data_IF_120333672755
#
_entry.id   IF_120333672755
#
_cell.length_a   1.000
_cell.length_b   1.000
_cell.length_c   1.000
_cell.angle_alpha   90.00
_cell.angle_beta   90.00
_cell.angle_gamma   90.00
#
_symmetry.space_group_name_H-M   'P 1'
#
loop_
_entity.id
_entity.type
_entity.pdbx_description
1 polymer ?
#
# COMPACT_ATOMS: atom_id res chain seq x y z
N UNK A 1 -13.67 -6.00 -7.52
CA UNK A 1 -12.67 -5.16 -7.29
C UNK A 1 -13.42 -3.61 -6.74
N UNK A 2 -12.17 -3.47 -5.57
CA UNK A 2 -12.52 -2.42 -5.21
C UNK A 2 -11.98 -0.97 -5.77
N UNK A 3 -12.76 -0.17 -6.16
CA UNK A 3 -12.24 1.37 -6.43
C UNK A 3 -12.37 2.55 -5.92
N UNK A 4 -11.66 3.39 -5.48
CA UNK A 4 -12.07 4.74 -5.15
C UNK A 4 -12.50 5.74 -5.61
N UNK A 5 -13.45 6.06 -5.71
CA UNK A 5 -13.81 7.12 -6.47
C UNK A 5 -13.07 8.59 -6.87
N UNK A 6 -12.60 9.22 -5.83
CA UNK A 6 -12.05 10.34 -5.79
C UNK A 6 -10.43 10.65 -7.19
N UNK A 7 -9.98 9.25 -6.87
CA UNK A 7 -8.40 9.22 -7.16
C UNK A 7 -8.69 8.08 -8.07
N UNK A 8 -9.56 7.38 -8.43
CA UNK A 8 -9.94 6.79 -9.74
C UNK A 8 -8.98 4.80 -9.71
N UNK A 9 -8.05 5.22 -8.53
CA UNK A 9 -7.11 4.16 -8.37
C UNK A 9 -7.98 2.49 -7.79
N UNK A 10 -7.68 1.33 -8.42
CA UNK A 10 -8.38 0.26 -7.86
C UNK A 10 -7.67 -0.55 -7.83
N UNK A 11 -8.28 -1.43 -6.83
CA UNK A 11 -7.48 -2.80 -6.33
C UNK A 11 -8.88 -3.93 -5.80
N UNK A 12 -7.92 -5.15 -5.88
CA UNK A 12 -8.62 -6.47 -5.55
C UNK A 12 -8.05 -6.69 -3.86
N UNK A 13 -8.99 -7.84 -3.27
CA UNK A 13 -8.77 -8.79 -2.01
C UNK A 13 -8.89 -7.46 -0.85
N UNK A 14 -9.11 -8.14 0.31
CA UNK A 14 -9.88 -7.33 1.34
C UNK A 14 -8.77 -6.82 2.48
N UNK A 15 -7.78 -7.38 1.99
CA UNK A 15 -6.68 -6.98 3.04
C UNK A 15 -5.64 -5.35 2.85
N UNK A 16 -5.81 -5.00 1.37
CA UNK A 16 -5.45 -3.67 1.11
C UNK A 16 -6.20 -2.36 1.44
N UNK A 17 -5.28 -1.50 1.70
CA UNK A 17 -5.46 -0.14 2.45
C UNK A 17 -5.22 0.99 1.44
N UNK A 18 -6.21 1.58 1.88
CA UNK A 18 -6.44 3.09 0.78
C UNK A 18 -5.62 4.34 1.53
N UNK A 19 -5.25 4.99 1.47
CA UNK A 19 -5.10 6.06 2.57
C UNK A 19 -5.76 7.36 1.60
N UNK A 20 -7.20 7.21 2.38
CA UNK A 20 -7.92 9.15 1.53
C UNK A 20 -6.92 10.04 1.24
N UNK A 21 -5.93 10.11 2.22
CA UNK A 21 -5.12 11.70 2.28
C UNK A 21 -4.20 11.76 0.95
N UNK A 22 -3.04 11.03 0.78
CA UNK A 22 -2.17 10.51 -0.69
C UNK A 22 -2.76 9.83 -1.75
N UNK A 23 -4.27 8.98 -1.24
CA UNK A 23 -4.27 8.07 -2.41
C UNK A 23 -3.11 6.77 -2.70
N UNK A 24 -2.27 6.70 -2.07
CA UNK A 24 -1.57 5.49 -2.02
C UNK A 24 -2.16 4.29 -1.45
N UNK A 25 -1.95 3.23 -1.92
CA UNK A 25 -2.32 1.83 -2.08
C UNK A 25 -1.33 1.17 -1.38
N UNK A 26 -1.65 0.57 -0.31
CA UNK A 26 -0.85 -0.65 0.50
C UNK A 26 -1.30 -1.82 0.99
N UNK A 27 -0.55 -2.75 0.83
CA UNK A 27 -0.79 -4.50 0.64
C UNK A 27 -1.73 -4.56 2.16
N UNK A 28 -1.49 -3.72 3.36
CA UNK A 28 -2.25 -3.93 4.42
C UNK A 28 -2.44 -2.82 5.29
N UNK A 29 -3.13 -3.09 6.05
CA UNK A 29 -3.16 -2.21 7.72
C UNK A 29 -1.66 -1.25 8.16
N UNK A 30 -1.03 -2.45 8.04
CA UNK A 30 0.35 -2.72 8.83
C UNK A 30 1.04 -1.57 7.90
N UNK A 31 0.80 -1.62 6.88
CA UNK A 31 2.28 -0.57 5.61
C UNK A 31 1.41 0.77 5.73
N UNK A 32 0.19 0.73 5.90
CA UNK A 32 -0.11 1.66 5.76
C UNK A 32 -0.18 2.68 6.77
N UNK A 33 -0.06 1.93 8.31
CA UNK A 33 0.10 2.71 9.75
C UNK A 33 1.73 3.39 9.28
N UNK A 34 1.95 2.42 9.06
CA UNK A 34 3.84 2.63 8.85
C UNK A 34 3.68 4.44 8.59
N UNK A 35 3.42 4.76 6.80
CA UNK A 35 3.12 5.67 6.56
C UNK A 35 2.67 6.97 7.26
N UNK A 36 1.50 6.60 8.08
CA UNK A 36 0.55 7.52 9.14
C UNK A 36 1.59 7.56 10.34
N UNK A 37 2.13 8.66 10.29
CA UNK A 37 2.75 9.68 11.23
C UNK A 37 2.32 10.79 11.97
N UNK A 38 2.77 10.74 13.20
CA UNK A 38 2.28 12.06 14.07
C UNK A 38 0.94 11.17 15.17
N UNK A 39 0.72 11.77 15.88
CA UNK A 39 -0.88 11.66 16.64
C UNK A 39 -2.52 11.97 15.84
N UNK A 40 -3.04 10.86 15.92
CA UNK A 40 -4.44 11.04 14.89
C UNK A 40 -5.41 12.54 15.71
N UNK A 41 -5.76 13.16 15.34
CA UNK A 41 -5.94 14.37 15.78
C UNK A 41 -5.40 15.53 16.20
N UNK A 42 -4.58 15.13 16.17
CA UNK A 42 -3.29 16.48 16.72
C UNK A 42 -2.53 16.70 15.38
N UNK A 43 -1.81 16.00 14.99
CA UNK A 43 -0.77 16.13 14.05
C UNK A 43 -0.52 15.04 12.95
N UNK A 44 -1.13 13.82 13.17
CA UNK A 44 -1.67 12.76 11.59
C UNK A 44 -1.21 13.69 10.40
N UNK A 45 -0.10 12.97 10.04
CA UNK A 45 0.51 13.03 8.78
C UNK A 45 0.82 11.99 7.44
N UNK A 46 0.90 12.49 6.38
CA UNK A 46 1.36 11.50 5.44
C UNK A 46 2.81 11.35 5.52
N UNK A 47 3.11 10.11 5.85
CA UNK A 47 5.10 9.98 5.42
C UNK A 47 5.21 9.30 4.26
N UNK A 48 6.00 10.05 2.96
CA UNK A 48 5.81 9.67 1.93
C UNK A 48 6.51 7.99 2.14
N UNK A 49 5.78 6.87 1.68
CA UNK A 49 5.55 5.32 1.62
C UNK A 49 7.34 5.07 1.58
N UNK A 50 7.86 5.58 1.14
CA UNK A 50 9.44 5.04 1.06
C UNK A 50 10.52 5.26 1.87
N UNK A 51 9.93 6.47 2.49
CA UNK A 51 10.39 7.14 3.34
C UNK A 51 10.30 6.61 4.98
N UNK A 52 8.94 5.83 4.91
CA UNK A 52 8.18 4.72 5.81
C UNK A 52 8.89 3.79 5.46
N UNK A 53 10.18 3.32 5.03
CA UNK A 53 10.85 2.00 4.85
C UNK A 53 10.13 1.14 4.13
N UNK A 54 8.84 1.08 2.97
CA UNK A 54 7.91 0.86 2.43
C UNK A 54 8.64 0.47 0.53
N UNK A 55 8.61 -0.62 0.35
CA UNK A 55 9.15 -1.14 -1.14
C UNK A 55 7.26 -0.82 -2.48
N UNK A 56 7.60 -0.20 -3.37
CA UNK A 56 6.87 -0.55 -4.10
C UNK A 56 6.95 -1.93 -4.59
N UNK A 57 5.69 -1.78 -5.22
CA UNK A 57 5.25 -3.19 -6.17
C UNK A 57 4.39 -2.90 -7.49
N UNK A 58 4.99 -3.16 -8.31
CA UNK A 58 3.64 -3.21 -9.49
C UNK A 58 3.34 -4.40 -9.36
N UNK A 59 1.61 -3.62 -9.42
CA UNK A 59 -0.08 -4.98 -9.45
C UNK A 59 -0.39 -4.95 -10.83
N UNK A 60 -1.49 -5.11 -11.51
CA UNK A 60 -1.30 -5.22 -12.37
C UNK A 60 -2.61 -4.15 -12.69
N UNK A 61 -2.92 -3.67 -11.53
CA UNK A 61 -3.95 -2.38 -11.22
C UNK A 61 -3.17 -1.03 -10.94
N UNK A 62 -1.88 -0.98 -10.80
CA UNK A 62 -0.97 0.02 -10.47
C UNK A 62 -0.23 -0.43 -9.24
N UNK A 63 0.37 0.60 -8.88
CA UNK A 63 1.58 0.51 -7.95
C UNK A 63 0.74 -0.22 -6.23
N UNK A 64 1.61 -0.73 -5.42
CA UNK A 64 0.91 -1.21 -4.19
C UNK A 64 2.13 -1.10 -2.93
N UNK A 65 2.32 -0.46 -1.87
CA UNK A 65 3.38 -0.35 -0.96
C UNK A 65 3.38 -1.32 0.20
N UNK A 66 4.50 -2.14 0.22
CA UNK A 66 4.58 -2.93 1.45
C UNK A 66 5.67 -3.05 1.85
N UNK A 67 5.84 -3.37 3.02
CA UNK A 67 6.91 -3.76 3.70
C UNK A 67 7.98 -4.87 3.01
N UNK A 68 9.11 -4.55 3.00
CA UNK A 68 10.31 -5.31 2.76
C UNK A 68 10.40 -6.81 3.29
N UNK A 69 10.78 -7.57 2.69
CA UNK A 69 10.11 -8.68 2.62
C UNK A 69 9.23 -9.73 1.77
N UNK A 70 8.80 -9.33 1.91
CA UNK A 70 7.66 -9.33 0.32
C UNK A 70 6.05 -10.33 0.82
N UNK A 71 5.11 -10.00 0.62
CA UNK A 71 3.90 -10.41 0.65
C UNK A 71 3.93 -11.14 -0.87
N UNK A 72 4.22 -12.71 -0.63
CA UNK A 72 4.70 -13.72 -1.65
C UNK A 72 3.25 -14.37 -1.94
N UNK A 73 2.69 -13.88 -1.94
CA UNK A 73 1.05 -14.96 -2.13
C UNK A 73 0.61 -14.66 -3.28
N UNK A 74 1.38 -14.02 -4.26
CA UNK A 74 0.90 -13.41 -5.55
C UNK A 74 2.03 -13.06 -6.58
N UNK A 75 3.67 -13.28 -5.96
CA UNK A 75 4.26 -13.82 -6.66
C UNK A 75 4.34 -15.59 -7.51
N UNK A 76 3.85 -15.37 -8.66
CA UNK A 76 4.08 -16.96 -9.55
C UNK A 76 5.64 -16.93 -9.12
N UNK A 77 5.78 -18.03 -8.07
CA UNK A 77 7.18 -18.83 -8.54
C UNK A 77 7.08 -19.55 -10.19
N UNK A 78 7.17 -18.58 -11.21
CA UNK A 78 7.52 -19.55 -11.95
C UNK A 78 9.34 -19.53 -12.18
N UNK A 79 9.94 -20.35 -11.50
CA UNK A 79 10.68 -21.07 -11.84
C UNK A 79 12.27 -20.58 -11.75
N UNK A 80 12.56 -20.38 -10.97
CA UNK A 80 14.48 -20.34 -10.90
C UNK A 80 14.67 -21.80 -10.93
N UNK A 81 14.87 -21.87 -12.21
CA UNK A 81 15.99 -23.33 -12.10
C UNK A 81 16.78 -23.26 -13.10
#
# INVERSE_FOLDING_TARGET
MISHAECGKTWTGLRRSHCPACHETFNSESAADKHRVGKYGIDRRCLPPAEAGLIPTEQPWGTCWQAPGGDLRFTDTADAA
#
